data_IF_712846430553
#
_entry.id   IF_712846430553
#
_cell.length_a   1.000
_cell.length_b   1.000
_cell.length_c   1.000
_cell.angle_alpha   90.00
_cell.angle_beta   90.00
_cell.angle_gamma   90.00
#
_symmetry.space_group_name_H-M   'P 1'
#
loop_
_entity.id
_entity.type
_entity.pdbx_description
1 polymer ?
#
# COMPACT_ATOMS: atom_id res chain seq x y z
N UNK A 1 4.90 -5.40 -25.07
CA UNK A 1 5.83 -4.48 -25.09
C UNK A 1 6.91 -4.90 -24.05
N UNK A 2 8.49 -4.80 -23.96
CA UNK A 2 9.38 -5.81 -23.46
C UNK A 2 9.91 -4.60 -22.75
N UNK A 3 9.77 -4.46 -21.43
CA UNK A 3 10.55 -3.34 -20.55
C UNK A 3 12.31 -3.36 -21.32
N UNK A 4 13.09 -1.99 -20.75
CA UNK A 4 14.30 -1.66 -20.98
C UNK A 4 14.88 -2.62 -19.74
N UNK A 5 15.88 -2.82 -19.51
CA UNK A 5 16.98 -3.54 -18.91
C UNK A 5 17.11 -2.48 -17.16
N UNK A 6 16.97 -0.96 -17.52
CA UNK A 6 17.39 0.00 -16.79
C UNK A 6 15.95 0.13 -15.88
N UNK A 7 14.53 -0.15 -16.53
CA UNK A 7 13.18 0.21 -16.19
C UNK A 7 12.46 -1.10 -15.14
N UNK A 8 13.21 -2.61 -16.18
CA UNK A 8 13.13 -3.57 -14.96
C UNK A 8 13.75 -3.41 -13.41
N UNK A 9 15.23 -2.81 -13.48
CA UNK A 9 15.75 -3.46 -12.49
C UNK A 9 14.56 -1.95 -11.33
N UNK A 10 14.61 -1.32 -11.88
CA UNK A 10 13.90 0.25 -10.80
C UNK A 10 12.43 -0.77 -10.67
N UNK A 11 11.81 -1.66 -11.15
CA UNK A 11 10.79 -2.02 -11.06
C UNK A 11 10.65 -3.32 -9.86
N UNK A 12 12.00 -4.09 -10.23
CA UNK A 12 12.22 -4.85 -8.74
C UNK A 12 12.28 -4.35 -8.05
N UNK A 13 12.95 -3.25 -7.91
CA UNK A 13 13.15 -2.39 -6.46
C UNK A 13 11.43 -2.36 -5.81
N UNK A 14 10.97 -1.56 -6.85
CA UNK A 14 9.31 -0.92 -6.13
C UNK A 14 8.84 -2.30 -5.98
N UNK A 15 8.66 -3.26 -6.31
CA UNK A 15 8.34 -4.56 -5.58
C UNK A 15 8.85 -5.12 -4.40
N UNK A 16 9.93 -5.02 -3.92
CA UNK A 16 10.61 -5.02 -2.32
C UNK A 16 10.11 -3.97 -1.84
N UNK A 17 9.55 -2.55 -2.42
CA UNK A 17 9.35 -1.96 -1.35
C UNK A 17 7.95 -1.50 -1.03
N UNK A 18 7.17 -2.89 -1.43
CA UNK A 18 5.80 -3.07 -1.47
C UNK A 18 4.56 -2.23 -2.16
N UNK A 19 5.31 -1.66 -3.25
CA UNK A 19 4.40 -0.95 -4.36
C UNK A 19 4.03 -1.89 -5.83
N UNK A 20 4.35 -3.03 -5.73
CA UNK A 20 4.06 -4.02 -6.89
C UNK A 20 2.76 -4.65 -6.81
N UNK A 21 2.01 -4.61 -7.38
CA UNK A 21 0.82 -5.76 -7.43
C UNK A 21 0.58 -7.23 -7.39
N UNK A 22 0.14 -7.53 -7.03
CA UNK A 22 0.51 -9.26 -6.66
C UNK A 22 0.21 -10.20 -7.93
N UNK A 23 -0.76 -9.19 -8.95
CA UNK A 23 -0.82 -10.40 -9.96
C UNK A 23 0.81 -10.13 -10.77
N UNK A 24 1.46 -8.82 -10.43
CA UNK A 24 2.71 -8.55 -11.50
C UNK A 24 3.70 -9.67 -10.99
N UNK A 25 3.78 -10.69 -9.82
CA UNK A 25 4.75 -11.52 -9.05
C UNK A 25 4.33 -12.65 -9.65
N UNK A 26 3.73 -13.24 -10.26
CA UNK A 26 3.24 -14.35 -11.17
C UNK A 26 3.63 -14.26 -12.70
N UNK A 27 4.30 -13.05 -13.63
CA UNK A 27 4.02 -12.76 -14.44
C UNK A 27 5.68 -12.73 -15.21
N UNK A 28 6.26 -14.00 -15.74
CA UNK A 28 7.65 -13.79 -15.97
C UNK A 28 8.37 -13.20 -16.71
N UNK A 29 7.54 -12.06 -17.27
CA UNK A 29 8.25 -10.64 -17.88
C UNK A 29 7.61 -9.89 -17.37
N UNK A 30 7.86 -8.34 -16.69
CA UNK A 30 7.63 -7.27 -16.72
C UNK A 30 7.00 -6.69 -17.75
N UNK A 31 5.40 -6.36 -17.11
CA UNK A 31 4.88 -5.97 -18.24
C UNK A 31 3.67 -4.41 -17.40
N UNK A 32 4.07 -3.36 -18.20
CA UNK A 32 3.78 -2.37 -17.82
C UNK A 32 1.53 -2.48 -17.31
N UNK A 33 1.02 -2.64 -16.48
CA UNK A 33 -0.15 -2.43 -16.45
C UNK A 33 -0.84 -1.27 -15.51
N UNK A 34 -1.56 -0.94 -16.35
CA UNK A 34 -2.47 0.44 -15.92
C UNK A 34 -3.16 0.39 -14.38
N UNK A 35 -3.39 -0.81 -14.30
CA UNK A 35 -3.89 -2.09 -12.57
C UNK A 35 -2.64 -1.90 -12.14
N UNK A 36 -2.24 -2.40 -12.61
CA UNK A 36 -0.52 -2.15 -11.47
C UNK A 36 -0.23 -0.60 -10.64
N UNK A 37 -0.46 0.72 -11.61
CA UNK A 37 -0.37 1.79 -11.16
C UNK A 37 -1.32 2.47 -10.27
N UNK A 38 -2.76 1.80 -10.41
CA UNK A 38 -4.06 2.01 -10.15
C UNK A 38 -3.28 1.21 -8.10
N UNK A 39 -2.82 0.20 -8.45
CA UNK A 39 -2.66 -0.59 -7.34
C UNK A 39 -1.39 0.00 -6.42
N UNK A 40 -0.38 0.72 -6.80
CA UNK A 40 0.95 1.22 -6.18
C UNK A 40 0.16 2.71 -5.99
N UNK A 41 -0.85 3.36 -6.67
CA UNK A 41 -1.26 4.64 -6.03
C UNK A 41 -2.16 4.38 -4.63
N UNK A 42 -2.97 3.19 -4.73
CA UNK A 42 -3.23 2.42 -3.52
C UNK A 42 -2.43 2.80 -2.52
N UNK A 43 -1.57 2.22 -2.34
CA UNK A 43 0.05 1.81 -1.52
C UNK A 43 0.00 3.26 -1.08
N UNK A 44 0.54 4.55 -1.70
CA UNK A 44 0.46 5.72 -1.65
C UNK A 44 -0.18 6.38 -0.87
N UNK A 45 -1.61 6.36 -1.12
CA UNK A 45 -2.76 6.64 0.31
C UNK A 45 -3.11 6.20 1.43
N UNK A 46 -2.15 4.69 1.59
CA UNK A 46 -2.00 4.17 2.71
C UNK A 46 -0.82 5.13 3.27
N UNK A 47 0.35 4.75 2.69
CA UNK A 47 1.16 5.73 3.65
C UNK A 47 0.62 7.03 3.73
N UNK A 48 0.50 7.94 2.87
CA UNK A 48 0.21 9.38 3.60
C UNK A 48 -0.91 9.14 4.66
N UNK A 49 -1.74 8.64 4.56
CA UNK A 49 -2.97 8.78 5.46
C UNK A 49 -2.60 8.04 7.21
N UNK A 50 -1.49 7.33 6.69
CA UNK A 50 -1.07 5.90 7.69
C UNK A 50 0.25 6.71 8.44
N UNK A 51 0.99 7.72 7.78
CA UNK A 51 2.24 7.87 7.95
C UNK A 51 3.49 6.80 8.10
N UNK A 52 2.83 5.60 7.68
CA UNK A 52 3.88 4.74 7.48
C UNK A 52 4.74 4.60 6.26
N UNK A 53 5.56 3.89 5.99
CA UNK A 53 6.34 3.36 5.00
C UNK A 53 5.86 2.41 4.23
N UNK A 54 6.00 1.86 2.64
CA UNK A 54 5.05 0.64 2.30
C UNK A 54 6.09 -0.11 2.91
N UNK A 55 7.41 0.12 2.91
CA UNK A 55 8.64 -0.99 2.85
C UNK A 55 8.71 -1.53 4.58
N UNK A 56 7.67 -0.95 5.07
CA UNK A 56 8.18 -1.11 7.10
C UNK A 56 7.22 -2.67 6.96
N UNK A 57 7.91 -2.98 8.13
CA UNK A 57 7.69 -4.10 8.71
C UNK A 57 6.71 -4.06 9.49
N UNK A 58 5.66 -4.03 9.89
CA UNK A 58 4.62 -3.89 10.95
C UNK A 58 4.28 -5.04 11.44
N UNK A 59 4.07 -4.93 12.97
CA UNK A 59 3.36 -6.04 13.94
C UNK A 59 2.09 -6.41 13.78
N UNK A 60 1.46 -7.23 13.49
CA UNK A 60 0.31 -7.68 13.43
C UNK A 60 0.00 -8.61 14.65
N UNK A 61 -1.14 -9.56 14.63
CA UNK A 61 -1.71 -9.84 15.63
C UNK A 61 -1.30 -11.25 15.68
N UNK A 62 -0.96 -11.77 14.72
CA UNK A 62 -0.01 -12.89 14.11
C UNK A 62 1.26 -12.79 13.69
N UNK A 63 1.92 -11.56 13.97
CA UNK A 63 3.44 -11.71 13.28
C UNK A 63 3.31 -10.86 12.52
N UNK A 64 4.99 -10.33 11.79
CA UNK A 64 5.13 -9.85 10.65
C UNK A 64 3.65 -9.24 9.54
N UNK A 65 3.59 -8.06 9.34
CA UNK A 65 2.35 -8.43 8.44
C UNK A 65 2.82 -6.96 7.53
N UNK A 66 2.63 -6.78 6.38
CA UNK A 66 3.39 -5.37 5.21
C UNK A 66 2.42 -4.41 5.52
N UNK A 67 2.25 -3.16 4.98
CA UNK A 67 1.50 -2.56 5.42
C UNK A 67 -0.42 -2.53 4.93
N UNK A 68 0.10 -3.04 3.66
CA UNK A 68 -1.59 -3.32 2.78
C UNK A 68 -2.47 -4.14 4.02
N UNK A 69 -1.63 -5.63 4.42
CA UNK A 69 -2.46 -6.22 5.24
C UNK A 69 -2.67 -5.64 7.18
N UNK A 70 -1.73 -4.75 7.27
CA UNK A 70 -1.73 -4.09 8.43
C UNK A 70 -3.06 -3.10 8.13
N UNK A 71 -3.50 -2.36 6.81
CA UNK A 71 -4.37 -1.42 6.73
C UNK A 71 -5.73 -2.29 6.76
N UNK A 72 -5.96 -3.29 6.25
CA UNK A 72 -7.00 -4.26 6.63
C UNK A 72 -7.32 -4.99 7.67
N UNK A 73 -6.50 -4.87 8.53
CA UNK A 73 -6.94 -5.48 10.05
C UNK A 73 -7.54 -4.00 10.88
N UNK A 74 -6.93 -2.79 10.54
CA UNK A 74 -7.08 -2.34 11.35
C UNK A 74 -8.70 -1.34 10.94
N UNK A 75 -8.89 -1.40 9.01
CA UNK A 75 -10.32 -1.42 8.66
C UNK A 75 -11.49 -2.52 9.28
N UNK A 76 -11.54 -3.55 9.60
CA UNK A 76 -11.73 -4.93 10.07
C UNK A 76 -12.10 -4.50 11.65
N UNK A 77 -11.91 -3.15 12.08
CA UNK A 77 -11.54 -2.55 13.48
C UNK A 77 -11.14 -3.60 14.33
N UNK A 78 -9.77 -4.57 13.70
CA UNK A 78 -8.74 -5.52 14.65
C UNK A 78 -7.74 -4.31 15.25
N UNK A 79 -8.13 -3.76 15.94
CA UNK A 79 -7.20 -2.89 16.35
C UNK A 79 -6.12 -1.67 15.33
N UNK A 80 -6.05 -0.52 15.87
CA UNK A 80 -5.46 0.61 15.93
C UNK A 80 -6.11 1.74 14.67
N UNK A 81 -6.57 3.08 15.09
CA UNK A 81 -6.79 3.47 14.39
C UNK A 81 -5.50 4.25 13.52
N UNK A 82 -5.89 3.55 12.10
CA UNK A 82 -5.12 3.71 10.93
C UNK A 82 -4.59 4.81 10.47
N UNK A 83 -5.59 6.49 10.61
CA UNK A 83 -5.39 7.16 9.96
C UNK A 83 -4.40 8.01 10.79
N UNK A 84 -3.17 8.52 10.83
CA UNK A 84 -2.42 9.26 11.70
C UNK A 84 -2.89 10.86 12.05
N UNK A 85 -3.12 10.61 12.73
CA UNK A 85 -4.00 11.81 14.57
C UNK A 85 -3.12 13.48 13.31
N UNK A 86 -2.15 13.46 13.04
CA UNK A 86 -1.24 14.50 12.24
C UNK A 86 -1.96 14.94 11.19
N UNK A 87 -2.11 13.87 10.51
CA UNK A 87 -2.60 13.82 9.19
C UNK A 87 -4.19 14.58 8.81
N UNK A 88 -5.15 13.94 10.42
CA UNK A 88 -6.01 14.45 10.53
C UNK A 88 -6.23 15.89 11.21
N UNK A 89 -5.40 16.38 11.08
CA UNK A 89 -4.75 17.90 12.36
C UNK A 89 -5.35 18.16 13.68
N UNK A 90 -5.30 16.65 14.75
CA UNK A 90 -5.20 16.44 15.81
C UNK A 90 -6.87 16.12 16.28
N UNK A 91 -7.55 16.02 14.84
CA UNK A 91 -8.60 15.59 15.34
C UNK A 91 -9.21 14.18 14.61
N UNK A 92 -11.05 14.08 15.22
CA UNK A 92 -11.41 12.33 14.50
C UNK A 92 -11.62 12.81 13.41
N UNK A 93 -10.67 11.34 12.25
CA UNK A 93 -11.06 11.29 10.88
C UNK A 93 -11.90 11.89 10.41
N UNK A 94 -11.98 12.71 9.41
CA UNK A 94 -12.79 12.78 8.75
C UNK A 94 -13.44 11.58 7.76
N UNK A 95 -14.99 11.59 7.16
CA UNK A 95 -15.49 10.18 6.07
C UNK A 95 -14.93 10.27 5.50
N UNK A 96 -14.18 11.21 4.60
CA UNK A 96 -13.46 11.50 3.45
C UNK A 96 -11.95 10.80 3.37
N UNK A 97 -11.50 10.53 4.94
CA UNK A 97 -10.52 9.89 4.68
C UNK A 97 -10.58 8.64 5.21
N UNK A 98 -11.99 8.29 6.04
CA UNK A 98 -12.15 6.69 5.88
C UNK A 98 -12.56 6.41 4.71
N UNK A 99 -13.17 7.01 3.56
CA UNK A 99 -13.68 6.33 2.30
C UNK A 99 -11.96 6.12 1.55
N UNK A 100 -10.96 7.21 1.43
CA UNK A 100 -10.23 7.29 0.78
C UNK A 100 -9.58 5.51 1.20
N UNK A 101 -9.34 5.71 2.30
CA UNK A 101 -8.41 4.19 3.16
C UNK A 101 -9.44 2.97 2.22
N UNK A 102 -10.53 2.80 2.88
CA UNK A 102 -11.10 1.33 2.17
C UNK A 102 -11.43 2.02 0.86
N UNK A 103 -10.91 3.19 0.02
CA UNK A 103 -10.70 2.83 -1.55
C UNK A 103 -9.12 2.44 -1.74
N UNK A 104 -8.00 2.53 -1.03
CA UNK A 104 -7.20 1.96 -1.19
C UNK A 104 -6.25 0.29 -0.97
N UNK A 105 -7.50 0.17 -0.75
CA UNK A 105 -7.37 -1.47 -0.48
C UNK A 105 -7.76 -2.33 -1.47
N UNK A 106 -8.52 -1.71 -2.48
CA UNK A 106 -9.23 -2.61 -3.86
C UNK A 106 -8.44 -2.57 -4.94
#
# INVERSE_FOLDING_TARGET
MTMPAGIAEQTLNLGALGYYAPELATVAKPILLFKADVYAFGVILMELLTRRSAGDILSGQSGVVDLKDWVRLCDQGRGMDCINRDIAGGEEPSKVMEELLAISLR
#
